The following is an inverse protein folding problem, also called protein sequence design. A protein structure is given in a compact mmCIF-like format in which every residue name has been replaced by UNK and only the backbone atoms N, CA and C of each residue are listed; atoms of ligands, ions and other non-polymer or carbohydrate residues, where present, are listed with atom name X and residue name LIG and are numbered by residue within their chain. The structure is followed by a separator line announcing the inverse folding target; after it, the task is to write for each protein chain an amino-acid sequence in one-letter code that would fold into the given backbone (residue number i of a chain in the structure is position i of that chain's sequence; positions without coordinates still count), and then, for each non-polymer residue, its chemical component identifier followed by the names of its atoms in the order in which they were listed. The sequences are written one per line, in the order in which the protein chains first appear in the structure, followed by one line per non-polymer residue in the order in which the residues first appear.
data_IF_269903306873
#
_entry.id   IF_269903306873
#
_cell.length_a   1.000
_cell.length_b   1.000
_cell.length_c   1.000
_cell.angle_alpha   90.00
_cell.angle_beta   90.00
_cell.angle_gamma   90.00
#
_symmetry.space_group_name_H-M   'P 1'
#
loop_
_entity.id
_entity.type
_entity.pdbx_description
1 polymer ?
#
# COMPACT_ATOMS: atom_id res chain seq x y z
N UNK A 1 -21.66 -3.05 0.34
CA UNK A 1 -20.97 -3.38 -0.94
C UNK A 1 -19.64 -3.83 -0.51
N UNK A 2 -18.89 -4.90 -0.85
CA UNK A 2 -17.70 -5.44 -1.08
C UNK A 2 -16.52 -4.72 -1.70
N UNK A 3 -15.44 -3.89 -1.08
CA UNK A 3 -14.34 -3.68 -1.38
C UNK A 3 -12.95 -3.88 -1.00
N UNK A 4 -11.90 -3.94 -1.96
CA UNK A 4 -10.68 -4.51 -1.64
C UNK A 4 -9.84 -3.25 -2.12
N UNK A 5 -9.25 -3.44 -0.80
CA UNK A 5 -7.46 -2.58 -0.69
C UNK A 5 -6.41 -3.45 -0.67
N UNK A 6 -5.64 -3.18 -2.20
CA UNK A 6 -3.74 -3.82 -1.87
C UNK A 6 -3.13 -3.32 -1.00
N UNK A 7 -2.28 -3.90 -0.26
CA UNK A 7 -0.97 -3.26 0.47
C UNK A 7 -0.23 -4.46 0.15
N UNK A 8 1.22 -3.83 0.97
CA UNK A 8 2.25 -4.89 1.41
C UNK A 8 1.83 -5.66 2.67
N UNK A 9 3.02 -6.91 2.93
CA UNK A 9 2.64 -7.44 4.31
C UNK A 9 3.50 -6.52 5.39
N UNK A 10 4.57 -5.33 5.22
CA UNK A 10 4.96 -4.42 5.82
C UNK A 10 3.78 -3.03 6.39
N UNK A 11 2.95 -2.72 5.39
CA UNK A 11 2.08 -1.99 6.08
C UNK A 11 1.16 -2.67 6.59
N UNK A 12 0.63 -3.69 5.88
CA UNK A 12 -0.49 -4.47 6.60
C UNK A 12 -0.89 -4.25 7.87
N UNK A 13 0.08 -4.39 8.89
CA UNK A 13 0.53 -4.52 10.10
C UNK A 13 -0.12 -3.17 10.92
N UNK A 14 0.47 -2.58 9.79
CA UNK A 14 0.11 -0.90 10.35
C UNK A 14 -1.42 -0.69 10.59
N UNK A 15 -1.99 -0.99 9.28
CA UNK A 15 -3.41 -1.03 9.10
C UNK A 15 -4.16 -1.69 9.38
N UNK A 16 -3.95 -2.83 10.20
CA UNK A 16 -4.98 -3.94 11.14
C UNK A 16 -4.88 -3.34 11.89
N UNK A 17 -3.79 -2.04 12.96
CA UNK A 17 -4.16 -1.37 14.23
C UNK A 17 -4.76 -0.04 13.50
N UNK A 18 -4.23 0.68 13.10
CA UNK A 18 -4.88 2.27 12.53
C UNK A 18 -5.87 2.38 12.36
N UNK A 19 -5.92 1.40 11.12
CA UNK A 19 -7.08 1.93 9.78
C UNK A 19 -6.28 2.17 8.51
N UNK A 20 -6.54 2.46 7.52
CA UNK A 20 -6.22 3.20 6.35
C UNK A 20 -6.87 4.80 6.31
N UNK A 21 -5.87 4.98 5.95
CA UNK A 21 -6.35 6.96 6.06
C UNK A 21 -4.85 7.59 5.12
N UNK A 22 -3.98 7.33 4.48
CA UNK A 22 -2.91 7.49 3.62
C UNK A 22 -3.47 7.26 1.93
N UNK A 23 -3.02 8.70 1.26
CA UNK A 23 -2.98 7.80 -0.11
C UNK A 23 -3.17 9.32 -0.58
N UNK A 24 -3.21 9.33 -1.98
CA UNK A 24 -2.97 10.34 -2.65
C UNK A 24 -3.79 10.43 -4.01
N UNK A 25 -4.54 11.24 -4.97
CA UNK A 25 -5.04 11.44 -5.90
C UNK A 25 -4.45 12.34 -7.17
N UNK A 26 -3.55 12.41 -8.36
CA UNK A 26 -2.84 13.35 -8.69
C UNK A 26 -4.32 13.57 -10.27
N UNK A 27 -4.17 14.88 -10.40
CA UNK A 27 -4.65 15.26 -11.46
C UNK A 27 -4.41 15.78 -12.70
N UNK A 28 -5.16 15.69 -13.90
CA UNK A 28 -4.35 16.17 -15.02
C UNK A 28 -3.82 17.40 -14.76
N UNK A 29 -3.99 18.46 -14.08
CA UNK A 29 -3.14 19.85 -13.85
C UNK A 29 -1.73 19.61 -13.04
N UNK A 30 -1.70 18.68 -12.33
CA UNK A 30 -0.59 18.24 -11.60
C UNK A 30 -1.06 18.88 -10.48
N UNK A 31 -1.66 19.18 -9.86
CA UNK A 31 -2.54 19.01 -8.59
C UNK A 31 -2.32 17.97 -8.04
N UNK A 32 -2.32 17.93 -6.77
CA UNK A 32 -2.60 16.54 -5.69
C UNK A 32 -3.43 16.55 -4.65
N UNK A 33 -4.10 15.96 -4.38
CA UNK A 33 -5.04 15.65 -3.27
C UNK A 33 -4.87 14.71 -2.79
N UNK A 34 -4.34 14.53 -0.94
CA UNK A 34 -3.83 13.78 -0.11
C UNK A 34 -5.18 13.55 0.61
N UNK A 35 -4.99 12.25 1.95
CA UNK A 35 -5.59 11.68 2.38
C UNK A 35 -7.30 11.37 1.65
N UNK A 36 -6.53 10.66 0.47
CA UNK A 36 -7.86 9.64 -0.24
C UNK A 36 -6.81 8.05 -0.08
N UNK A 37 -7.98 7.55 0.54
CA UNK A 37 -8.26 5.91 0.42
C UNK A 37 -8.57 5.29 -0.88
N UNK A 38 -7.81 4.88 -1.20
CA UNK A 38 -7.99 3.45 -2.97
C UNK A 38 -8.79 2.58 -2.43
N UNK A 39 -9.85 2.09 -3.18
CA UNK A 39 -10.68 1.05 -2.84
C UNK A 39 -10.82 0.40 -4.58
N UNK A 40 -11.50 -0.90 -4.64
CA UNK A 40 -11.75 -0.87 -5.68
C UNK A 40 -12.90 -2.77 -5.96
N UNK A 41 -13.90 -2.47 -6.51
CA UNK A 41 -14.50 -3.74 -6.17
C UNK A 41 -13.75 -4.83 -7.49
N UNK A 42 -12.76 -5.09 -7.78
CA UNK A 42 -12.19 -6.06 -8.69
C UNK A 42 -11.52 -6.67 -7.38
N UNK A 43 -11.25 -8.01 -7.15
CA UNK A 43 -10.67 -8.74 -6.23
C UNK A 43 -9.66 -9.31 -7.13
N UNK A 44 -9.17 -9.03 -8.14
CA UNK A 44 -8.03 -9.09 -8.80
C UNK A 44 -7.20 -8.03 -8.45
N UNK A 45 -5.88 -8.45 -7.94
CA UNK A 45 -4.75 -7.26 -7.62
C UNK A 45 -4.23 -6.83 -9.25
N UNK A 46 -4.20 -7.75 -10.68
CA UNK A 46 -3.45 -7.45 -11.45
C UNK A 46 -4.09 -6.38 -12.26
N UNK A 47 -3.29 -5.72 -13.07
CA UNK A 47 -3.60 -4.28 -13.71
C UNK A 47 -4.51 -2.71 -12.80
N UNK A 48 -4.01 -3.37 -11.39
CA UNK A 48 -4.07 -1.76 -10.99
C UNK A 48 -3.24 -0.95 -10.49
N UNK A 49 -1.84 -0.91 -11.01
CA UNK A 49 -0.69 -0.08 -11.01
C UNK A 49 -0.14 -0.51 -9.53
N UNK A 50 -0.51 -1.83 -8.78
CA UNK A 50 0.32 -1.81 -7.82
C UNK A 50 2.23 -2.11 -7.67
N UNK A 51 2.38 -1.76 -6.79
CA UNK A 51 3.96 -1.89 -6.90
C UNK A 51 4.36 -3.66 -6.40
N UNK A 52 5.53 -3.74 -7.23
CA UNK A 52 5.59 -5.35 -7.26
C UNK A 52 7.10 -5.56 -6.23
N UNK A 53 7.54 -4.59 -5.83
CA UNK A 53 8.67 -4.41 -4.42
C UNK A 53 9.90 -5.20 -5.56
N UNK A 54 10.49 -5.05 -7.02
CA UNK A 54 11.32 -5.57 -7.60
C UNK A 54 12.22 -4.35 -7.98
N UNK A 55 10.83 -2.90 -8.10
CA UNK A 55 12.35 -2.34 -7.99
C UNK A 55 12.30 -1.12 -7.19
N UNK A 56 13.57 -0.53 -7.50
CA UNK A 56 14.20 0.61 -6.66
C UNK A 56 13.65 2.12 -7.22
N UNK A 57 13.12 3.08 -6.15
CA UNK A 57 12.29 4.27 -6.60
C UNK A 57 13.81 4.80 -7.49
N UNK A 58 12.92 5.61 -8.33
CA UNK A 58 14.80 6.34 -9.47
C UNK A 58 14.18 7.82 -8.85
N UNK A 59 15.39 8.15 -8.99
CA UNK A 59 15.07 9.85 -8.75
C UNK A 59 13.79 10.70 -9.05
N UNK A 60 13.28 10.35 -10.19
CA UNK A 60 12.10 10.68 -10.44
C UNK A 60 10.72 10.40 -9.61
N UNK A 61 11.34 9.24 -9.01
CA UNK A 61 9.68 9.29 -8.06
C UNK A 61 10.01 9.31 -6.90
N UNK A 62 11.68 9.39 -6.51
CA UNK A 62 11.84 10.42 -5.07
C UNK A 62 11.46 11.84 -4.88
N UNK A 63 11.89 12.55 -6.26
CA UNK A 63 11.12 14.01 -6.27
C UNK A 63 9.67 13.76 -6.37
N UNK A 64 9.01 12.80 -7.00
CA UNK A 64 7.80 13.05 -7.44
C UNK A 64 7.10 12.61 -5.50
N UNK A 65 7.47 11.67 -4.49
CA UNK A 65 7.42 11.63 -3.36
C UNK A 65 7.24 12.45 -2.64
N UNK A 66 8.91 13.36 -2.63
CA UNK A 66 9.14 14.31 -1.81
C UNK A 66 7.72 15.37 -2.19
N UNK A 67 7.24 15.57 -3.68
CA UNK A 67 6.21 16.68 -3.83
C UNK A 67 4.94 16.12 -2.71
N UNK A 68 4.69 14.53 -3.06
CA UNK A 68 3.53 14.45 -2.44
C UNK A 68 3.57 14.55 -0.90
N UNK A 69 4.46 13.62 0.27
CA UNK A 69 4.57 13.42 1.65
C UNK A 69 5.54 14.77 2.29
N UNK A 70 5.58 15.46 1.40
CA UNK A 70 6.71 17.08 2.12
C UNK A 70 7.40 17.17 2.42
N UNK A 71 8.48 15.15 2.60
CA UNK A 71 9.86 15.33 3.10
C UNK A 71 10.01 13.66 1.92
N UNK A 72 11.58 13.89 1.73
CA UNK A 72 11.60 12.82 0.89
C UNK A 72 11.93 11.72 1.63
N UNK A 73 11.51 10.49 0.76
CA UNK A 73 11.59 9.02 1.22
C UNK A 73 13.44 8.66 1.85
N UNK A 74 13.57 8.46 2.79
CA UNK A 74 14.31 8.08 3.45
C UNK A 74 15.20 6.95 3.08
N UNK A 75 14.62 5.89 1.79
CA UNK A 75 15.26 4.88 1.38
C UNK A 75 14.86 4.88 0.14
N UNK A 76 14.82 3.97 -0.71
CA UNK A 76 15.12 3.59 -2.61
C UNK A 76 13.90 2.61 -2.06
N UNK A 77 13.51 2.16 -1.18
CA UNK A 77 12.72 0.38 -1.73
C UNK A 77 11.07 0.65 -1.71
N UNK A 78 10.87 -0.31 -2.78
CA UNK A 78 9.58 0.20 -3.37
C UNK A 78 9.05 -1.29 -2.56
N UNK A 79 7.69 -1.60 -2.41
CA UNK A 79 7.24 -2.57 -1.09
C UNK A 79 6.47 -3.61 -1.99
N UNK A 80 6.42 -4.57 -2.18
CA UNK A 80 5.42 -5.04 -2.74
C UNK A 80 4.03 -4.93 -2.47
N UNK A 81 3.22 -4.38 -2.62
CA UNK A 81 1.83 -3.71 -2.65
C UNK A 81 0.07 -5.30 -3.21
N UNK A 82 1.19 -5.89 -4.40
CA UNK A 82 -0.02 -7.32 -4.28
C UNK A 82 0.33 -8.01 -3.86
N UNK A 83 0.98 -8.34 -2.49
CA UNK A 83 0.69 -9.05 -1.25
C UNK A 83 -0.20 -9.53 -0.46
N UNK A 84 -0.99 -8.08 -0.22
CA UNK A 84 -2.60 -8.58 0.90
C UNK A 84 -3.23 -7.45 0.15
N UNK A 85 -4.55 -8.46 0.15
CA UNK A 85 -5.84 -7.92 -0.13
C UNK A 85 -6.48 -7.82 1.56
N UNK A 86 -7.26 -6.67 1.61
CA UNK A 86 -7.77 -6.14 2.47
C UNK A 86 -9.19 -6.37 2.13
N UNK A 87 -10.40 -7.01 2.59
CA UNK A 87 -11.61 -6.83 1.88
C UNK A 87 -12.38 -5.53 3.21
N UNK A 88 -13.03 -5.11 2.30
CA UNK A 88 -13.77 -3.71 3.55
C UNK A 88 -15.36 -3.88 2.95
N UNK A 89 -16.36 -4.12 4.05
CA UNK A 89 -17.77 -3.79 3.96
C UNK A 89 -18.41 -2.38 4.44
N UNK A 90 -18.66 -1.26 3.17
CA UNK A 90 -19.83 -0.39 3.21
C UNK A 90 -20.31 -0.15 2.73
N UNK A 91 -21.58 0.74 2.66
CA UNK A 91 -22.70 0.99 2.01
C UNK A 91 -22.20 1.98 1.07
N UNK A 92 -22.67 1.82 0.09
CA UNK A 92 -22.31 2.53 -1.48
C UNK A 92 -22.62 3.63 -0.99
N UNK A 93 -23.78 4.20 -0.51
CA UNK A 93 -24.29 5.52 -0.05
C UNK A 93 -23.66 6.35 0.65
N UNK A 94 -22.25 5.69 0.92
CA UNK A 94 -21.69 6.36 2.24
C UNK A 94 -21.36 8.22 1.70
N UNK A 95 -21.56 8.86 2.11
CA UNK A 95 -20.87 10.47 1.27
C UNK A 95 -19.86 10.72 1.12
N UNK A 96 -18.79 9.98 1.36
CA UNK A 96 -16.98 9.91 1.63
C UNK A 96 -16.59 9.32 0.66
N UNK A 97 -17.27 7.95 -0.30
CA UNK A 97 -17.10 7.28 -0.80
C UNK A 97 -17.75 7.50 -2.07
N UNK A 98 -16.58 7.65 -3.66
CA UNK A 98 -17.07 7.75 -4.54
C UNK A 98 -16.17 7.01 -6.18
N UNK A 99 -17.18 6.49 -6.91
CA UNK A 99 -16.08 5.71 -8.20
C UNK A 99 -15.59 7.42 -8.48
N UNK A 100 -14.13 6.11 -8.90
CA UNK A 100 -13.06 6.90 -9.82
C UNK A 100 -13.21 7.98 -10.26
N UNK A 101 -13.96 7.59 -11.49
CA UNK A 101 -14.35 8.05 -12.57
C UNK A 101 -15.20 9.23 -12.59
N UNK A 102 -16.41 9.18 -11.97
CA UNK A 102 -17.14 10.41 -10.96
C UNK A 102 -16.42 11.19 -10.42
N UNK A 103 -15.60 10.69 -9.87
CA UNK A 103 -14.59 12.00 -8.92
C UNK A 103 -14.07 12.84 -9.98
N UNK A 104 -13.59 12.10 -11.09
CA UNK A 104 -12.56 13.34 -12.16
C UNK A 104 -13.84 13.46 -12.87
N UNK A 105 -15.13 13.32 -13.36
CA UNK A 105 -15.91 14.02 -14.15
C UNK A 105 -16.51 15.52 -12.98
N UNK A 106 -16.55 14.95 -11.48
CA UNK A 106 -17.04 15.68 -10.99
C UNK A 106 -16.20 17.42 -10.72
N UNK A 107 -14.89 16.55 -11.26
CA UNK A 107 -13.71 17.86 -10.81
C UNK A 107 -13.66 18.66 -12.52
N UNK A 108 -14.45 18.36 -13.70
CA UNK A 108 -13.94 19.06 -14.99
C UNK A 108 -12.88 18.33 -15.62
N UNK A 109 -11.95 17.51 -15.23
CA UNK A 109 -11.16 16.32 -15.80
C UNK A 109 -11.99 15.87 -17.10
N UNK A 110 -10.88 16.01 -18.11
CA UNK A 110 -11.13 15.17 -19.33
C UNK A 110 -11.23 14.59 -19.35
N UNK A 111 -12.85 13.39 -20.68
CA UNK A 111 -13.16 12.06 -20.30
C UNK A 111 -12.34 11.14 -20.47
N UNK A 112 -10.92 11.59 -21.07
CA UNK A 112 -9.71 10.47 -21.19
C UNK A 112 -8.28 10.43 -19.93
N UNK A 113 -8.49 11.48 -19.05
CA UNK A 113 -7.88 11.77 -18.01
C UNK A 113 -7.83 10.34 -16.99
N UNK A 114 -9.47 9.51 -16.61
CA UNK A 114 -9.44 8.97 -15.88
C UNK A 114 -8.69 7.32 -16.82
N UNK A 115 -9.03 7.44 -17.99
CA UNK A 115 -8.62 6.13 -18.40
C UNK A 115 -7.05 6.37 -19.03
N UNK A 116 -6.44 7.45 -18.56
CA UNK A 116 -4.85 7.27 -18.66
C UNK A 116 -4.65 7.11 -17.62
N UNK A 117 -5.31 7.31 -16.42
CA UNK A 117 -4.49 7.05 -14.94
C UNK A 117 -4.75 5.67 -15.07
N UNK A 118 -5.91 4.62 -15.94
CA UNK A 118 -6.07 3.16 -15.99
C UNK A 118 -5.09 3.21 -16.87
N UNK A 119 -4.79 3.40 -17.88
CA UNK A 119 -3.52 3.19 -18.56
C UNK A 119 -2.15 3.48 -17.98
N UNK A 120 -2.01 3.77 -16.98
CA UNK A 120 -0.93 4.12 -16.35
C UNK A 120 0.06 2.57 -15.19
N UNK A 121 -1.19 2.15 -15.05
CA UNK A 121 -0.86 0.51 -14.46
C UNK A 121 -0.25 -0.69 -15.74
N UNK A 122 -0.05 0.30 -17.06
CA UNK A 122 0.28 -0.88 -18.43
C UNK A 122 1.68 -0.05 -18.71
N UNK A 123 1.66 1.02 -18.96
CA UNK A 123 2.56 1.64 -19.43
C UNK A 123 3.25 2.94 -18.41
N UNK A 124 3.82 3.14 -18.85
CA UNK A 124 5.24 4.26 -17.78
C UNK A 124 4.58 5.56 -18.28
N UNK A 125 3.96 6.35 -17.49
CA UNK A 125 3.88 7.63 -17.67
C UNK A 125 3.16 7.70 -19.31
N UNK A 126 1.78 7.40 -19.60
CA UNK A 126 0.95 7.78 -20.90
C UNK A 126 0.82 8.82 -21.23
N UNK A 127 0.57 9.43 -20.28
CA UNK A 127 0.81 11.45 -20.74
C UNK A 127 1.90 11.88 -21.82
N UNK A 128 3.37 11.51 -21.45
CA UNK A 128 4.32 11.74 -22.73
C UNK A 128 4.61 10.87 -23.72
N UNK A 129 3.45 9.90 -23.93
CA UNK A 129 3.54 9.21 -25.01
C UNK A 129 3.13 9.85 -26.36
N UNK A 130 3.79 10.09 -27.72
CA UNK A 130 2.93 10.49 -28.91
C UNK A 130 1.66 10.24 -29.19
N UNK A 131 0.64 11.22 -29.70
CA UNK A 131 -1.00 11.45 -29.35
C UNK A 131 -1.55 10.33 -30.64
N UNK A 132 -1.02 10.07 -31.19
CA UNK A 132 -1.06 8.99 -32.41
C UNK A 132 -0.99 7.41 -31.13
N UNK A 133 0.36 7.20 -30.76
CA UNK A 133 0.05 6.33 -29.55
C UNK A 133 -0.56 5.80 -28.66
N UNK A 134 -0.73 6.72 -28.07
CA UNK A 134 -1.78 6.99 -26.75
C UNK A 134 -3.17 7.18 -27.44
N UNK A 135 -3.38 7.60 -28.57
CA UNK A 135 -4.87 7.08 -28.76
C UNK A 135 -4.91 5.65 -28.76
N UNK A 136 -4.16 5.22 -29.63
CA UNK A 136 -4.08 3.54 -29.90
C UNK A 136 -4.60 2.80 -28.80
N UNK A 137 -3.66 2.89 -27.96
CA UNK A 137 -3.71 2.42 -26.48
C UNK A 137 -4.96 2.40 -25.73
N UNK A 138 -5.41 3.92 -25.74
CA UNK A 138 -6.66 4.23 -24.82
C UNK A 138 -7.75 3.54 -25.40
N UNK A 139 -7.87 3.00 -26.84
CA UNK A 139 -8.77 2.24 -27.49
C UNK A 139 -8.52 0.74 -27.29
N UNK A 140 -7.50 0.15 -27.75
CA UNK A 140 -6.74 -1.21 -27.56
C UNK A 140 -6.88 -1.48 -26.54
N UNK A 141 -6.50 -1.18 -25.20
CA UNK A 141 -6.26 -1.61 -23.98
C UNK A 141 -7.25 -1.13 -22.76
N UNK A 142 -7.85 -2.39 -22.41
CA UNK A 142 -8.51 -2.91 -21.35
C UNK A 142 -8.11 -2.70 -19.77
N UNK A 143 -8.47 -1.38 -19.41
CA UNK A 143 -8.07 -0.75 -18.20
C UNK A 143 -8.90 -0.69 -17.06
N UNK A 144 -8.51 -0.75 -15.55
CA UNK A 144 -9.57 -1.37 -14.66
C UNK A 144 -10.12 -0.18 -13.95
N UNK A 145 -9.84 0.98 -14.36
CA UNK A 145 -10.47 2.72 -13.73
C UNK A 145 -11.75 2.49 -13.22
N UNK A 146 -12.40 1.97 -13.86
CA UNK A 146 -13.93 1.69 -13.54
C UNK A 146 -14.42 0.81 -12.10
N UNK A 147 -13.46 0.10 -11.85
CA UNK A 147 -13.84 -0.15 -11.27
C UNK A 147 -12.97 0.24 -9.37
N UNK A 148 -12.17 1.69 -9.69
CA UNK A 148 -11.59 1.72 -8.71
C UNK A 148 -12.75 2.95 -8.03
N UNK A 149 -12.58 3.37 -6.27
CA UNK A 149 -13.29 4.11 -5.72
C UNK A 149 -12.44 5.06 -5.19
N UNK A 150 -12.66 5.53 -4.64
CA UNK A 150 -12.06 6.78 -3.31
C UNK A 150 -13.07 7.00 -2.49
N UNK A 151 -12.13 6.63 -1.26
CA UNK A 151 -12.77 7.44 0.16
C UNK A 151 -12.31 8.39 0.65
N UNK A 152 -12.64 9.59 0.81
CA UNK A 152 -12.58 10.54 1.53
C UNK A 152 -11.76 10.48 3.04
N UNK A 153 -12.89 9.77 3.66
CA UNK A 153 -12.58 9.24 4.90
C UNK A 153 -11.44 8.12 5.24
N UNK A 154 -11.25 7.92 6.84
CA UNK A 154 -10.02 6.90 6.70
C UNK A 154 -11.05 5.67 6.82
N UNK A 155 -10.77 4.72 6.76
CA UNK A 155 -11.25 3.03 7.15
C UNK A 155 -10.64 2.67 8.36
N UNK A 156 -11.33 2.63 9.06
CA UNK A 156 -11.38 2.31 10.08
C UNK A 156 -11.05 0.45 10.29
N UNK A 157 -9.86 0.11 11.13
CA UNK A 157 -9.33 -0.89 11.73
C UNK A 157 -10.97 -2.26 11.33
N UNK A 158 -11.37 -1.61 12.02
CA UNK A 158 -13.03 -2.82 12.00
C UNK A 158 -13.79 -2.35 11.21
N UNK A 159 -13.68 -2.12 10.53
CA UNK A 159 -13.91 -2.06 8.94
C UNK A 159 -13.52 -3.14 7.61
N UNK A 160 -12.06 -3.57 8.63
CA UNK A 160 -11.61 -4.58 7.13
C UNK A 160 -12.53 -5.45 7.85
N UNK A 161 -12.92 -6.71 7.24
CA UNK A 161 -13.73 -7.83 7.08
C UNK A 161 -12.81 -8.91 6.77
N UNK A 162 -12.18 -8.82 6.05
CA UNK A 162 -11.21 -9.90 5.70
C UNK A 162 -9.74 -9.38 5.55
N UNK A 163 -8.31 -10.40 5.37
CA UNK A 163 -7.15 -10.41 5.42
C UNK A 163 -6.79 -11.45 4.93
N UNK A 164 -6.06 -11.31 3.72
CA UNK A 164 -5.78 -12.24 2.45
C UNK A 164 -4.13 -11.56 1.71
N UNK A 165 -3.09 -13.22 2.17
CA UNK A 165 -2.50 -13.46 1.34
C UNK A 165 -2.33 -13.95 -0.27
N UNK A 166 -1.53 -13.05 -0.98
CA UNK A 166 -1.59 -13.63 -2.38
C UNK A 166 -0.35 -14.46 -2.71
N UNK A 167 -0.93 -15.98 -2.26
CA UNK A 167 -0.21 -17.22 -2.71
C UNK A 167 -0.34 -17.63 -4.11
N UNK A 168 0.91 -18.16 -4.20
CA UNK A 168 1.14 -18.71 -5.57
C UNK A 168 -0.45 -19.43 -6.04
N UNK A 169 -1.17 -20.08 -5.40
CA UNK A 169 -2.25 -20.44 -5.46
C UNK A 169 -3.24 -19.92 -5.35
N UNK A 170 -2.91 -18.40 -5.30
CA UNK A 170 -4.17 -17.43 -5.64
C UNK A 170 -4.44 -17.27 -3.65
N UNK A 171 -5.39 -16.18 -3.73
CA UNK A 171 -5.66 -15.41 -2.15
C UNK A 171 -6.03 -16.69 -1.03
N UNK A 172 -5.25 -16.70 0.16
CA UNK A 172 -5.66 -17.69 1.26
C UNK A 172 -5.46 -16.69 1.98
N UNK A 173 -6.25 -17.26 3.39
CA UNK A 173 -6.00 -16.55 4.67
C UNK A 173 -4.72 -15.62 5.20
N UNK A 174 -5.26 -14.80 5.66
CA UNK A 174 -3.23 -13.94 6.23
C UNK A 174 -2.94 -14.37 7.53
N UNK A 175 -1.53 -14.94 7.70
CA UNK A 175 -1.39 -15.48 8.81
C UNK A 175 0.06 -14.85 9.08
N UNK A 176 0.65 -14.17 10.19
CA UNK A 176 1.76 -13.43 10.05
C UNK A 176 2.79 -14.50 10.42
N UNK A 177 2.97 -15.50 10.63
CA UNK A 177 3.86 -16.04 10.88
C UNK A 177 4.09 -17.30 9.74
N UNK A 178 3.20 -17.69 8.70
CA UNK A 178 3.15 -18.36 7.55
C UNK A 178 3.90 -17.37 6.43
N UNK A 179 3.14 -16.52 6.46
CA UNK A 179 3.63 -14.84 5.64
C UNK A 179 3.77 -13.73 5.76
N UNK A 180 4.30 -13.17 6.89
CA UNK A 180 4.21 -12.34 7.49
C UNK A 180 5.48 -11.74 7.91
N UNK A 181 6.45 -12.67 8.83
CA UNK A 181 7.51 -12.45 9.39
C UNK A 181 8.72 -12.41 8.29
N UNK A 182 8.54 -12.97 7.25
CA UNK A 182 10.31 -13.11 5.95
C UNK A 182 10.07 -11.73 5.63
N UNK A 183 8.70 -11.29 5.30
CA UNK A 183 8.64 -10.33 4.72
C UNK A 183 8.83 -8.85 5.64
N UNK A 184 8.31 -9.25 6.63
CA UNK A 184 8.90 -8.16 7.60
C UNK A 184 10.61 -7.87 8.09
N UNK A 185 11.15 -9.01 8.19
CA UNK A 185 12.25 -9.32 7.77
C UNK A 185 13.27 -8.62 6.64
N UNK A 186 12.99 -8.97 5.46
CA UNK A 186 13.39 -7.88 4.44
C UNK A 186 13.04 -6.94 4.25
N UNK A 187 12.38 -6.32 4.60
CA UNK A 187 12.40 -5.01 5.18
C UNK A 187 12.54 -4.36 6.09
N UNK A 188 14.03 -4.87 7.27
CA UNK A 188 14.73 -4.55 8.27
C UNK A 188 13.98 -4.91 9.41
N UNK A 189 13.15 -5.20 9.69
CA UNK A 189 12.16 -5.26 10.83
C UNK A 189 12.62 -6.66 11.43
N UNK A 190 12.79 -6.97 13.03
CA UNK A 190 13.35 -7.79 13.68
C UNK A 190 12.36 -8.17 14.52
N UNK A 191 11.95 -9.52 14.79
CA UNK A 191 10.21 -9.55 15.24
C UNK A 191 10.74 -10.80 16.30
N UNK A 192 10.26 -10.75 17.73
CA UNK A 192 10.34 -11.79 18.32
C UNK A 192 9.84 -13.10 18.19
N UNK A 193 10.28 -14.33 18.20
CA UNK A 193 9.30 -15.38 18.47
C UNK A 193 7.91 -15.50 18.78
N UNK A 194 7.27 -16.20 18.35
CA UNK A 194 5.77 -16.46 18.13
C UNK A 194 4.87 -16.45 20.06
N UNK A 195 5.73 -16.95 20.51
CA UNK A 195 5.78 -17.59 21.99
C UNK A 195 5.91 -15.72 22.78
N UNK A 196 7.12 -15.45 22.27
CA UNK A 196 7.13 -14.37 23.02
C UNK A 196 6.11 -13.01 22.78
N UNK A 197 5.94 -13.03 21.30
CA UNK A 197 4.64 -12.35 20.83
C UNK A 197 3.24 -12.21 21.50
N UNK A 198 2.82 -13.28 22.18
CA UNK A 198 2.65 -14.46 22.63
C UNK A 198 1.92 -13.65 24.20
N UNK A 199 2.49 -13.81 24.91
CA UNK A 199 2.90 -13.05 25.97
C UNK A 199 2.71 -11.26 26.66
N UNK A 200 2.86 -11.30 25.44
CA UNK A 200 2.18 -9.74 25.25
C UNK A 200 0.71 -9.24 25.22
N UNK A 201 0.66 -10.39 24.03
CA UNK A 201 -1.10 -10.12 24.41
C UNK A 201 -2.25 -9.41 25.52
N UNK A 202 -1.79 -10.06 26.92
CA UNK A 202 -2.32 -9.52 28.35
C UNK A 202 -1.89 -8.27 28.73
N UNK A 203 -0.55 -7.31 28.32
CA UNK A 203 -0.22 -7.00 27.86
C UNK A 203 -0.13 -5.74 26.70
N UNK A 204 -0.35 -5.69 26.64
CA UNK A 204 -1.03 -4.37 25.10
C UNK A 204 -2.59 -5.30 24.35
N UNK A 205 -3.35 -4.45 24.55
CA UNK A 205 -5.27 -4.69 24.29
C UNK A 205 -4.71 -4.76 22.81
N UNK A 206 -5.57 -5.80 22.35
CA UNK A 206 -5.67 -5.06 20.90
C UNK A 206 -7.45 -4.71 20.70
N UNK A 207 -7.54 -3.90 19.79
CA UNK A 207 -8.33 -3.27 20.10
C UNK A 207 -9.56 -3.94 18.51
N UNK A 208 -9.08 -3.80 17.70
CA UNK A 208 -9.34 -4.79 16.33
C UNK A 208 -10.12 -6.16 15.83
N UNK A 209 -10.03 -6.49 15.45
CA UNK A 209 -10.48 -7.98 14.76
C UNK A 209 -9.44 -9.06 14.31
N UNK A 210 -8.15 -8.23 13.69
CA UNK A 210 -7.48 -8.66 12.85
C UNK A 210 -5.38 -7.78 13.18
N UNK A 211 -5.84 -7.03 14.41
CA UNK A 211 -4.81 -6.73 15.10
C UNK A 211 -4.31 -8.07 15.77
N UNK A 212 -2.85 -7.72 15.82
CA UNK A 212 -1.89 -8.09 16.99
C UNK A 212 -0.58 -7.53 17.49
N UNK A 213 -1.11 -7.60 18.86
CA UNK A 213 0.52 -7.05 19.92
C UNK A 213 1.67 -7.84 18.95
N UNK A 214 2.54 -6.50 18.44
CA UNK A 214 3.41 -6.87 18.25
C UNK A 214 4.86 -6.08 18.87
N UNK A 215 5.84 -6.67 19.11
CA UNK A 215 7.15 -6.16 19.47
C UNK A 215 8.17 -6.36 18.04
N UNK A 216 8.76 -5.04 17.43
CA UNK A 216 9.94 -5.04 16.77
C UNK A 216 11.06 -4.20 17.10
N UNK A 217 11.99 -4.81 16.67
CA UNK A 217 13.28 -4.07 16.41
C UNK A 217 13.12 -3.81 14.72
N UNK A 218 13.94 -2.27 14.49
CA UNK A 218 14.16 -2.46 12.84
C UNK A 218 15.78 -2.03 12.95
N UNK A 219 16.38 -2.16 12.17
CA UNK A 219 18.33 -1.85 11.26
C UNK A 219 17.69 -0.50 11.01
N UNK A 220 18.89 0.17 11.58
CA UNK A 220 19.31 1.94 10.84
C UNK A 220 20.23 1.59 10.00
N UNK A 221 21.11 0.38 9.58
CA UNK A 221 22.24 0.50 8.76
C UNK A 221 21.17 -0.74 8.05
N UNK A 222 20.24 -0.40 6.67
CA UNK A 222 19.69 -1.25 6.20
C UNK A 222 20.86 -1.87 5.10
N UNK A 223 22.09 -1.62 4.83
CA UNK A 223 23.68 -2.14 4.28
C UNK A 223 23.76 -3.15 4.56
N UNK A 224 23.35 -3.52 5.82
CA UNK A 224 23.82 -4.67 7.17
C UNK A 224 23.23 -5.51 6.78
N UNK A 225 21.65 -5.72 6.68
CA UNK A 225 20.97 -6.65 6.47
C UNK A 225 20.81 -7.50 5.55
N UNK A 226 20.92 -7.05 3.94
CA UNK A 226 21.27 -7.60 3.08
C UNK A 226 22.47 -8.17 3.06
N UNK A 227 23.65 -8.17 3.56
CA UNK A 227 24.67 -9.10 3.39
C UNK A 227 24.21 -10.32 4.84
N UNK A 228 23.52 -10.39 5.63
CA UNK A 228 22.77 -11.33 6.65
C UNK A 228 23.79 -10.69 8.15
N UNK A 229 24.13 -9.41 7.43
CA UNK A 229 25.10 -8.94 9.21
C UNK A 229 23.95 -8.46 10.14
N UNK A 230 24.27 -9.43 11.47
CA UNK A 230 23.32 -8.52 12.58
C UNK A 230 23.28 -7.44 12.59
N UNK A 231 22.04 -6.52 13.34
CA UNK A 231 22.65 -5.11 14.08
C UNK A 231 22.50 -5.25 15.22
N UNK A 232 22.46 -6.45 15.78
CA UNK A 232 22.48 -6.46 17.25
C UNK A 232 23.87 -5.81 18.08
N UNK A 233 23.82 -4.42 17.59
CA UNK A 233 24.76 -3.44 18.42
C UNK A 233 24.61 -2.99 19.82
N UNK A 234 23.97 -4.41 20.70
CA UNK A 234 24.14 -3.85 21.73
C UNK A 234 25.60 -3.67 22.47
N UNK A 235 25.88 -2.47 22.03
CA UNK A 235 27.16 -2.35 23.05
C UNK A 235 27.30 -2.25 24.35
N UNK A 236 27.34 -3.04 25.01
CA UNK A 236 27.19 -2.44 26.66
C UNK A 236 28.61 -1.81 26.89
N UNK A 237 28.70 -0.60 26.29
CA UNK A 237 29.42 0.49 27.14
C UNK A 237 29.28 0.57 28.64
N UNK A 238 30.03 0.45 29.40
CA UNK A 238 29.43 0.87 30.51
C UNK A 238 29.94 2.42 30.74
N UNK A 239 29.04 3.42 31.26
CA UNK A 239 28.76 4.47 31.43
C UNK A 239 30.72 4.86 32.04
N UNK A 240 31.31 5.72 31.17
CA UNK A 240 32.58 6.17 31.42
C UNK A 240 32.36 7.37 32.44
N UNK A 241 33.16 7.59 33.45
CA UNK A 241 33.54 8.01 34.59
C UNK A 241 33.48 9.63 34.46
#
# INVERSE_FOLDING_TARGET
MKFYHFTSVSYAETILSMGISRGHVKHGDGSIRNSVVWLTTDPDADGHGLTTGDKTLTARDMEYLTRVDGVAPKNGIVMNKTRVRLTVEMSADTATLMPFVEYYARRGEKPDEAKLMGLSAYVENPWRLPLTRRRHLLKSTTTKEGTWWLSFAPITASEITRVEYNSPAGFVDYDFEAHGRQHFHDAGFVVPSAATLQSLHPLVPCDYPFEKAKAFAFCLDTKRVRRGDWCAGVRNEPPER
#
